data_IF_327437919238
#
_entry.id   IF_327437919238
#
_cell.length_a   1.000
_cell.length_b   1.000
_cell.length_c   1.000
_cell.angle_alpha   90.00
_cell.angle_beta   90.00
_cell.angle_gamma   90.00
#
_symmetry.space_group_name_H-M   'P 1'
#
loop_
_entity.id
_entity.type
_entity.pdbx_description
1 polymer ?
#
# COMPACT_ATOMS: atom_id res chain seq x y z
N UNK A 1 -43.93 -44.81 24.57
CA UNK A 1 -45.14 -44.49 25.66
C UNK A 1 -44.86 -45.68 27.10
N UNK A 2 -44.63 -45.32 27.77
CA UNK A 2 -45.01 -45.72 29.16
C UNK A 2 -44.08 -44.66 30.01
N UNK A 3 -45.21 -43.92 31.08
CA UNK A 3 -43.96 -43.39 32.47
C UNK A 3 -43.63 -44.34 33.38
N UNK A 4 -43.00 -43.46 33.80
CA UNK A 4 -42.52 -43.87 35.40
C UNK A 4 -42.25 -42.70 36.25
N UNK A 5 -43.14 -41.89 37.22
CA UNK A 5 -42.93 -41.03 38.08
C UNK A 5 -42.27 -41.56 39.15
N UNK A 6 -41.18 -41.07 39.69
CA UNK A 6 -40.87 -40.57 40.96
C UNK A 6 -40.91 -39.07 41.87
N UNK A 7 -41.49 -38.88 42.77
CA UNK A 7 -42.26 -37.17 43.36
C UNK A 7 -41.55 -37.27 44.66
N UNK A 8 -41.07 -35.75 44.90
CA UNK A 8 -41.19 -35.55 46.41
C UNK A 8 -39.54 -35.52 46.64
N UNK A 9 -38.85 -34.61 47.59
CA UNK A 9 -39.62 -33.55 48.21
C UNK A 9 -38.63 -32.04 48.65
N UNK A 10 -39.55 -31.38 48.89
CA UNK A 10 -38.40 -29.78 49.11
C UNK A 10 -38.25 -29.58 50.86
N UNK A 11 -37.06 -28.85 50.53
CA UNK A 11 -36.87 -28.24 52.39
C UNK A 11 -36.09 -26.73 51.85
N UNK A 12 -37.26 -25.77 51.57
CA UNK A 12 -36.77 -24.54 52.00
C UNK A 12 -36.46 -24.16 53.34
N UNK A 13 -35.34 -23.85 53.84
CA UNK A 13 -35.45 -22.83 55.21
C UNK A 13 -34.60 -21.38 54.80
N UNK A 14 -35.60 -20.43 55.18
CA UNK A 14 -34.96 -18.93 55.10
C UNK A 14 -34.49 -18.64 56.66
N UNK A 15 -33.52 -17.72 56.73
CA UNK A 15 -33.35 -16.03 57.66
C UNK A 15 -32.47 -15.94 58.10
N UNK A 16 -32.25 -14.72 57.39
CA UNK A 16 -32.57 -13.35 58.24
C UNK A 16 -31.60 -13.54 59.42
N UNK A 17 -31.09 -12.34 60.38
CA UNK A 17 -30.83 -10.76 59.60
C UNK A 17 -29.48 -10.50 60.83
N UNK A 18 -28.41 -9.41 60.59
CA UNK A 18 -28.35 -8.20 61.48
C UNK A 18 -26.65 -8.30 61.33
N UNK A 19 -26.78 -6.72 61.32
CA UNK A 19 -25.62 -5.74 61.38
C UNK A 19 -24.64 -6.08 62.10
N UNK A 20 -23.54 -5.25 62.40
CA UNK A 20 -22.93 -4.72 63.52
C UNK A 20 -20.96 -4.61 63.13
N UNK A 21 -20.75 -3.03 62.39
CA UNK A 21 -19.60 -2.57 62.56
C UNK A 21 -19.39 -2.30 64.00
N UNK A 22 -18.05 -1.91 65.02
CA UNK A 22 -17.10 -0.92 63.84
C UNK A 22 -15.38 -1.48 65.25
N UNK A 23 -14.60 -0.54 65.40
CA UNK A 23 -14.38 0.51 64.93
C UNK A 23 -12.64 0.41 64.18
N UNK A 24 -12.23 2.03 63.85
CA UNK A 24 -11.27 2.22 62.96
C UNK A 24 -10.07 2.88 64.07
N UNK A 25 -8.64 2.28 63.42
CA UNK A 25 -7.46 3.58 63.77
C UNK A 25 -6.47 3.64 64.38
N UNK A 26 -5.45 3.54 64.84
CA UNK A 26 -4.60 4.71 63.30
C UNK A 26 -3.30 4.27 63.51
N UNK A 27 -2.62 4.18 62.40
CA UNK A 27 -1.15 5.09 62.44
C UNK A 27 -1.03 6.78 61.75
N UNK A 28 -0.23 7.65 62.85
CA UNK A 28 -0.48 9.15 62.51
C UNK A 28 -0.11 9.81 61.95
N UNK A 29 0.36 10.68 60.90
CA UNK A 29 1.32 11.93 60.50
C UNK A 29 1.68 12.58 61.67
N UNK A 30 2.77 13.05 62.10
CA UNK A 30 3.15 14.28 63.18
C UNK A 30 3.93 15.02 62.12
N UNK A 31 3.39 16.71 61.76
CA UNK A 31 4.11 17.58 61.32
C UNK A 31 3.96 18.33 63.18
N UNK A 32 5.25 19.01 63.34
CA UNK A 32 5.61 19.95 63.99
C UNK A 32 6.57 20.76 63.92
N UNK A 33 7.04 21.78 63.71
CA UNK A 33 7.32 23.40 63.63
C UNK A 33 8.06 23.42 64.88
N UNK A 34 8.67 23.91 65.32
CA UNK A 34 9.24 25.67 64.99
C UNK A 34 10.76 25.85 65.75
N UNK A 35 11.73 26.72 65.39
CA UNK A 35 12.70 27.63 66.17
C UNK A 35 13.64 28.28 64.83
N UNK A 36 13.51 29.47 65.38
CA UNK A 36 14.39 30.63 64.20
C UNK A 36 15.62 30.61 64.97
N UNK A 37 16.99 31.00 64.14
CA UNK A 37 18.00 31.60 64.66
C UNK A 37 18.97 31.82 63.55
N UNK A 38 19.70 32.41 62.92
CA UNK A 38 19.80 34.21 62.42
C UNK A 38 20.61 34.40 61.08
N UNK A 39 20.27 34.83 60.33
CA UNK A 39 20.96 36.05 59.67
C UNK A 39 22.53 35.64 59.44
N UNK A 40 22.51 35.61 58.12
CA UNK A 40 23.67 36.84 57.53
C UNK A 40 23.51 36.78 55.67
N UNK A 41 23.52 38.04 55.61
CA UNK A 41 23.36 38.99 54.47
C UNK A 41 24.87 38.94 53.53
N UNK A 42 25.58 38.51 52.48
CA UNK A 42 26.11 39.00 51.47
C UNK A 42 25.79 38.86 49.92
N UNK A 43 25.17 40.17 49.27
CA UNK A 43 25.91 40.41 48.21
C UNK A 43 25.79 39.56 46.76
N UNK A 44 25.30 39.94 45.52
CA UNK A 44 25.58 40.01 44.64
C UNK A 44 26.40 40.33 43.96
N UNK A 45 27.43 39.11 43.24
CA UNK A 45 28.08 39.75 41.92
C UNK A 45 28.09 38.74 40.66
N UNK A 46 28.25 39.53 39.59
CA UNK A 46 27.56 39.68 38.28
C UNK A 46 29.00 38.50 38.18
N UNK A 47 29.10 37.60 36.86
CA UNK A 47 30.12 37.31 36.31
C UNK A 47 29.66 36.82 34.84
N UNK A 48 29.91 37.01 33.76
CA UNK A 48 29.44 36.22 32.54
C UNK A 48 28.92 34.97 32.15
N UNK A 49 27.76 34.36 31.90
CA UNK A 49 28.16 33.10 31.52
C UNK A 49 28.92 32.58 30.12
N UNK A 50 29.86 32.01 30.18
CA UNK A 50 29.98 30.99 28.96
C UNK A 50 28.91 30.48 28.61
N UNK A 51 28.92 30.36 27.36
CA UNK A 51 28.17 29.87 26.70
C UNK A 51 28.69 28.11 26.35
N UNK A 52 27.82 26.99 26.82
CA UNK A 52 28.39 25.80 26.66
C UNK A 52 28.15 25.42 25.50
N UNK A 53 29.47 24.63 25.00
CA UNK A 53 29.86 24.04 23.39
C UNK A 53 28.58 23.41 22.93
N UNK A 54 27.27 22.76 24.01
CA UNK A 54 26.17 22.12 23.39
C UNK A 54 25.39 23.14 22.51
N UNK A 55 25.44 24.54 22.75
CA UNK A 55 24.10 25.45 22.86
C UNK A 55 24.72 25.74 20.55
N UNK A 56 26.25 25.51 20.34
CA UNK A 56 26.74 25.98 19.33
C UNK A 56 26.87 25.28 18.14
N UNK A 57 26.33 23.74 18.79
CA UNK A 57 26.40 22.62 17.66
C UNK A 57 24.86 22.57 17.43
N UNK A 58 24.14 22.51 18.15
CA UNK A 58 22.07 22.76 17.69
C UNK A 58 22.22 23.75 16.70
N UNK A 59 22.42 25.04 17.18
CA UNK A 59 22.21 26.42 16.33
C UNK A 59 23.26 25.77 14.47
N UNK A 60 24.36 25.51 14.65
CA UNK A 60 24.70 24.70 13.43
C UNK A 60 24.15 23.62 12.12
N UNK A 61 23.52 22.46 13.30
CA UNK A 61 22.69 21.74 12.57
C UNK A 61 21.60 22.30 11.82
N UNK A 62 21.05 23.41 12.95
CA UNK A 62 19.37 23.89 12.34
C UNK A 62 20.42 24.79 11.41
N UNK A 63 20.64 25.42 11.14
CA UNK A 63 21.46 26.54 9.97
C UNK A 63 21.72 25.27 8.58
N UNK A 64 22.51 24.44 8.72
CA UNK A 64 22.42 23.48 7.68
C UNK A 64 21.02 22.64 7.28
N UNK A 65 20.56 22.35 8.26
CA UNK A 65 18.95 21.88 7.51
C UNK A 65 18.24 22.73 6.87
N UNK A 66 18.61 24.11 7.22
CA UNK A 66 17.34 25.17 6.60
C UNK A 66 18.16 25.74 5.14
N UNK A 67 19.57 25.77 4.88
CA UNK A 67 20.28 25.33 3.97
C UNK A 67 19.87 24.29 2.48
N UNK A 68 19.83 23.57 3.13
CA UNK A 68 19.29 22.13 2.14
C UNK A 68 17.51 22.23 1.99
N UNK A 69 17.12 23.19 3.12
CA UNK A 69 15.79 22.83 2.81
C UNK A 69 15.82 24.29 1.06
N UNK A 70 15.94 25.58 1.65
CA UNK A 70 16.21 26.24 0.70
C UNK A 70 16.75 25.87 -0.62
N UNK A 71 17.76 25.21 -0.64
CA UNK A 71 18.31 24.44 -1.98
C UNK A 71 17.65 23.69 -2.77
N UNK A 72 16.67 22.62 -1.97
CA UNK A 72 15.70 22.16 -2.27
C UNK A 72 14.70 22.79 -3.16
N UNK A 73 13.93 23.90 -2.36
CA UNK A 73 13.23 25.29 -3.05
C UNK A 73 13.55 25.31 -4.55
N UNK A 74 14.74 25.93 -4.22
CA UNK A 74 15.25 26.44 -5.38
C UNK A 74 15.51 25.68 -6.46
N UNK A 75 15.89 24.60 -6.39
CA UNK A 75 15.68 23.18 -7.59
C UNK A 75 14.42 22.95 -7.78
N UNK A 76 13.76 22.78 -6.70
CA UNK A 76 11.96 22.50 -7.23
C UNK A 76 11.51 23.68 -8.04
N UNK A 77 12.10 25.16 -8.02
CA UNK A 77 11.24 25.95 -8.84
C UNK A 77 11.90 25.93 -10.26
N UNK A 78 13.42 25.54 -9.88
CA UNK A 78 14.15 25.52 -11.65
C UNK A 78 13.66 24.42 -12.41
N UNK A 79 13.18 23.53 -12.02
CA UNK A 79 12.58 22.26 -12.26
C UNK A 79 11.49 22.56 -12.80
N UNK A 80 10.45 23.31 -12.23
CA UNK A 80 8.75 23.88 -12.89
C UNK A 80 9.22 24.67 -13.64
N UNK A 81 10.15 25.37 -13.83
CA UNK A 81 10.56 26.86 -14.98
C UNK A 81 10.58 25.86 -16.17
N UNK A 82 12.32 24.48 -16.30
CA UNK A 82 12.12 23.67 -17.46
C UNK A 82 10.94 23.20 -17.95
N UNK A 83 10.03 23.01 -17.03
CA UNK A 83 9.29 22.00 -17.79
C UNK A 83 7.82 22.95 -18.35
N UNK A 84 7.67 24.44 -17.78
CA UNK A 84 7.19 25.05 -18.36
C UNK A 84 7.60 25.49 -19.55
N UNK A 85 9.37 25.28 -20.12
CA UNK A 85 10.13 25.82 -21.35
C UNK A 85 9.58 24.60 -21.71
N UNK A 86 9.69 22.99 -21.93
CA UNK A 86 9.34 22.46 -22.75
C UNK A 86 7.67 22.54 -22.89
N UNK A 87 6.77 22.63 -22.09
CA UNK A 87 5.43 22.14 -22.71
C UNK A 87 5.16 23.73 -23.89
N UNK A 88 5.77 24.93 -23.54
CA UNK A 88 5.96 26.02 -24.44
C UNK A 88 6.33 25.55 -26.22
N UNK A 89 7.38 25.44 -25.95
CA UNK A 89 8.21 24.43 -27.12
C UNK A 89 7.50 23.25 -27.25
N UNK A 90 6.75 22.31 -26.79
CA UNK A 90 5.68 21.51 -27.49
C UNK A 90 4.75 22.16 -27.85
N UNK A 91 3.98 23.11 -27.36
CA UNK A 91 2.47 24.25 -28.02
C UNK A 91 3.10 24.77 -29.52
N UNK A 92 4.16 25.29 -29.39
CA UNK A 92 4.75 25.87 -30.76
C UNK A 92 5.10 24.98 -31.83
N UNK A 93 4.88 23.28 -31.37
CA UNK A 93 5.11 22.74 -32.70
C UNK A 93 4.24 21.67 -33.03
N UNK A 94 3.01 22.46 -32.42
CA UNK A 94 1.25 21.67 -33.32
C UNK A 94 1.46 22.12 -34.70
N UNK A 95 1.20 21.98 -35.78
CA UNK A 95 1.33 21.60 -37.10
C UNK A 95 -0.31 22.57 -37.64
N UNK A 96 0.53 23.65 -38.14
CA UNK A 96 -0.85 24.59 -38.81
C UNK A 96 -1.43 23.90 -40.14
N UNK A 97 -2.84 24.09 -40.43
CA UNK A 97 -3.44 23.44 -41.29
C UNK A 97 -3.24 24.14 -42.41
N UNK A 98 -3.09 23.57 -43.35
CA UNK A 98 -2.55 24.35 -44.72
C UNK A 98 -4.02 23.86 -45.52
N UNK A 99 -4.35 25.50 -46.17
CA UNK A 99 -5.35 25.41 -46.84
C UNK A 99 -5.09 24.79 -48.33
N UNK A 100 -5.73 23.85 -49.08
CA UNK A 100 -5.40 23.32 -50.44
C UNK A 100 -6.60 24.15 -51.27
N UNK A 101 -5.91 24.72 -52.67
CA UNK A 101 -6.25 25.36 -53.29
C UNK A 101 -7.44 24.59 -54.03
N UNK A 102 -8.65 25.30 -54.51
CA UNK A 102 -10.03 24.55 -55.01
C UNK A 102 -9.51 24.34 -56.56
N UNK A 103 -10.38 23.28 -56.79
CA UNK A 103 -9.91 22.81 -58.10
C UNK A 103 -11.38 22.42 -58.92
N UNK A 104 -11.54 22.37 -60.29
CA UNK A 104 -12.92 22.63 -60.88
C UNK A 104 -13.55 21.61 -60.96
N UNK A 105 -15.18 21.50 -60.95
CA UNK A 105 -15.79 19.65 -61.01
C UNK A 105 -15.49 19.31 -62.19
N UNK A 106 -15.40 18.13 -62.12
CA UNK A 106 -15.57 16.82 -62.79
C UNK A 106 -16.82 16.56 -62.26
N UNK A 107 -17.39 16.11 -64.32
CA UNK A 107 -18.85 15.24 -63.67
C UNK A 107 -19.05 14.08 -63.60
N UNK A 108 -20.75 14.09 -62.33
CA UNK A 108 -21.40 12.98 -62.05
C UNK A 108 -21.20 11.68 -62.61
N UNK A 109 -20.85 10.52 -62.29
CA UNK A 109 -21.27 9.23 -62.46
C UNK A 109 -21.15 8.54 -61.34
N UNK A 110 -22.23 7.83 -61.12
CA UNK A 110 -22.27 6.72 -59.95
C UNK A 110 -21.88 7.25 -58.84
N UNK A 111 -23.27 7.58 -58.16
CA UNK A 111 -23.29 7.92 -56.81
C UNK A 111 -23.87 6.10 -56.03
N UNK A 112 -22.57 5.65 -55.84
CA UNK A 112 -22.79 4.70 -54.75
C UNK A 112 -22.42 4.96 -53.30
N UNK A 113 -23.84 4.73 -52.51
CA UNK A 113 -23.88 5.14 -51.05
C UNK A 113 -23.03 4.94 -50.27
N UNK A 114 -22.85 5.76 -49.61
CA UNK A 114 -21.53 6.07 -48.56
C UNK A 114 -21.78 4.51 -47.71
N UNK A 115 -21.13 3.70 -47.63
CA UNK A 115 -20.75 3.34 -46.57
C UNK A 115 -20.64 3.62 -45.07
N UNK A 116 -21.99 3.86 -44.25
CA UNK A 116 -21.46 4.01 -42.75
C UNK A 116 -20.01 4.19 -42.96
N UNK A 117 -19.56 4.86 -42.37
CA UNK A 117 -18.10 5.05 -41.75
C UNK A 117 -18.81 4.86 -40.43
N UNK A 118 -18.52 3.53 -40.04
CA UNK A 118 -18.47 3.07 -38.48
C UNK A 118 -17.95 4.11 -37.66
N UNK A 119 -18.24 4.98 -36.54
CA UNK A 119 -17.44 5.53 -35.67
C UNK A 119 -16.44 4.60 -35.24
N UNK A 120 -15.09 4.88 -35.78
CA UNK A 120 -14.24 3.83 -34.71
C UNK A 120 -14.08 4.79 -33.46
N UNK A 121 -15.03 3.72 -32.95
CA UNK A 121 -15.23 4.04 -31.28
C UNK A 121 -13.98 3.98 -30.54
N UNK A 122 -13.42 5.34 -29.85
CA UNK A 122 -12.44 5.36 -29.07
C UNK A 122 -12.29 4.43 -27.87
N UNK A 123 -11.41 3.12 -28.10
CA UNK A 123 -11.72 1.94 -27.41
C UNK A 123 -11.00 3.11 -26.20
N UNK A 124 -12.21 2.75 -25.19
CA UNK A 124 -11.73 3.30 -23.68
C UNK A 124 -10.61 2.68 -22.92
N UNK A 125 -9.35 2.96 -23.01
CA UNK A 125 -8.43 2.10 -22.32
C UNK A 125 -8.49 2.24 -20.74
N UNK A 126 -8.45 1.13 -20.08
CA UNK A 126 -8.45 1.03 -18.52
C UNK A 126 -7.70 2.23 -17.78
N UNK A 127 -8.23 2.30 -16.67
CA UNK A 127 -6.77 3.37 -15.71
C UNK A 127 -7.78 3.36 -14.23
N UNK A 128 -7.32 3.71 -13.56
CA UNK A 128 -8.03 4.02 -12.07
C UNK A 128 -8.84 5.20 -11.72
N UNK A 129 -8.89 6.08 -12.82
CA UNK A 129 -9.70 7.35 -12.74
C UNK A 129 -10.41 7.32 -14.06
N UNK A 130 -11.24 8.72 -14.04
CA UNK A 130 -11.82 8.97 -15.36
C UNK A 130 -12.77 8.11 -16.19
N UNK A 131 -13.37 8.19 -17.02
CA UNK A 131 -13.89 6.72 -18.08
C UNK A 131 -13.41 5.66 -18.25
N UNK A 132 -12.64 5.56 -17.65
CA UNK A 132 -11.77 3.80 -17.94
C UNK A 132 -11.48 3.34 -16.45
N UNK A 133 -12.20 4.23 -15.27
CA UNK A 133 -11.98 3.52 -13.99
C UNK A 133 -12.26 2.61 -13.65
N UNK A 134 -12.17 2.36 -12.28
CA UNK A 134 -12.52 0.98 -11.81
C UNK A 134 -14.01 0.31 -11.51
N UNK A 135 -14.96 1.66 -11.86
CA UNK A 135 -16.38 1.18 -11.44
C UNK A 135 -17.20 1.05 -13.02
N UNK A 136 -16.05 0.87 -13.81
CA UNK A 136 -16.23 0.93 -15.56
C UNK A 136 -15.54 -0.36 -16.44
N UNK A 137 -14.31 -1.12 -15.54
CA UNK A 137 -13.84 -1.94 -16.09
C UNK A 137 -14.50 -3.26 -16.81
N UNK A 138 -15.54 -3.56 -16.23
CA UNK A 138 -16.52 -4.61 -16.81
C UNK A 138 -17.07 -4.29 -18.05
N UNK A 139 -17.49 -2.97 -18.47
CA UNK A 139 -18.00 -2.22 -19.30
C UNK A 139 -16.96 -1.72 -20.35
N UNK A 140 -15.71 -1.72 -20.31
CA UNK A 140 -14.92 -1.34 -21.03
C UNK A 140 -14.84 -2.51 -22.15
N UNK A 141 -14.65 -3.43 -22.11
CA UNK A 141 -14.71 -4.95 -23.14
C UNK A 141 -14.82 -6.25 -22.28
N UNK A 142 -15.26 -7.41 -23.41
CA UNK A 142 -16.02 -8.52 -23.12
C UNK A 142 -15.25 -9.41 -22.16
N UNK A 143 -13.70 -8.90 -22.52
CA UNK A 143 -12.94 -9.96 -21.55
C UNK A 143 -12.95 -9.68 -20.35
N UNK A 144 -12.88 -8.10 -19.70
CA UNK A 144 -13.28 -7.68 -18.68
C UNK A 144 -14.93 -7.66 -17.39
N UNK A 145 -15.60 -9.10 -18.19
CA UNK A 145 -16.94 -8.83 -17.83
C UNK A 145 -16.59 -9.20 -16.66
N UNK A 146 -15.98 -10.23 -15.66
CA UNK A 146 -15.31 -11.04 -14.10
C UNK A 146 -15.08 -9.60 -13.52
N UNK A 147 -14.90 -8.34 -13.92
CA UNK A 147 -14.79 -7.37 -12.75
C UNK A 147 -16.17 -6.27 -12.40
N UNK A 148 -17.27 -7.15 -13.57
CA UNK A 148 -18.26 -6.51 -12.46
C UNK A 148 -19.38 -7.44 -11.96
N UNK A 149 -19.06 -9.06 -12.82
CA UNK A 149 -19.73 -9.77 -12.45
C UNK A 149 -18.94 -10.94 -11.55
N UNK A 150 -17.90 -11.09 -11.39
CA UNK A 150 -17.32 -11.70 -10.50
C UNK A 150 -18.01 -11.88 -8.65
N UNK A 151 -17.99 -12.81 -8.42
CA UNK A 151 -18.41 -13.16 -6.80
C UNK A 151 -17.06 -13.01 -5.38
N UNK A 152 -15.77 -13.57 -6.40
CA UNK A 152 -14.67 -13.88 -5.23
C UNK A 152 -13.64 -12.46 -6.04
N UNK A 153 -14.01 -11.47 -5.88
CA UNK A 153 -13.06 -10.52 -6.32
C UNK A 153 -12.05 -10.44 -5.20
N UNK A 154 -11.19 -9.43 -5.88
CA UNK A 154 -9.98 -9.06 -4.91
C UNK A 154 -9.89 -7.34 -5.49
N UNK A 155 -9.11 -6.30 -4.43
CA UNK A 155 -9.54 -6.62 -2.98
C UNK A 155 -10.33 -6.74 -2.21
N UNK A 156 -9.70 -7.21 -0.72
CA UNK A 156 -10.84 -7.39 0.44
C UNK A 156 -10.68 -6.44 1.76
N UNK A 157 -11.63 -6.10 2.41
CA UNK A 157 -11.12 -5.57 3.67
C UNK A 157 -11.46 -6.81 4.76
N UNK A 158 -9.99 -7.06 5.16
CA UNK A 158 -10.02 -8.62 6.28
C UNK A 158 -10.49 -8.24 7.70
N UNK A 159 -11.67 -8.67 7.96
CA UNK A 159 -12.07 -8.62 9.09
C UNK A 159 -12.29 -10.06 9.92
N UNK A 160 -12.64 -10.75 9.72
CA UNK A 160 -13.13 -11.98 10.43
C UNK A 160 -12.38 -13.20 9.76
N UNK A 161 -10.78 -13.15 10.18
CA UNK A 161 -10.15 -14.17 10.02
C UNK A 161 -10.32 -15.40 10.92
N UNK A 162 -10.74 -16.57 10.41
CA UNK A 162 -11.12 -17.95 10.99
C UNK A 162 -9.24 -18.25 11.35
N UNK A 163 -9.07 -18.19 12.55
CA UNK A 163 -8.02 -19.02 13.15
C UNK A 163 -7.85 -20.30 13.08
N UNK A 164 -7.03 -21.02 12.14
CA UNK A 164 -5.94 -21.89 11.71
C UNK A 164 -4.96 -22.23 11.79
N UNK A 165 -4.38 -23.90 12.24
CA UNK A 165 -3.55 -23.75 11.62
C UNK A 165 -2.62 -23.69 10.41
N UNK A 166 -2.47 -22.57 9.69
CA UNK A 166 -1.32 -23.39 8.36
C UNK A 166 -0.50 -23.37 8.56
N UNK A 167 0.02 -24.35 7.28
CA UNK A 167 1.37 -24.03 6.76
C UNK A 167 2.40 -23.50 6.60
N UNK A 168 3.15 -23.25 6.75
CA UNK A 168 4.30 -21.92 6.71
C UNK A 168 4.46 -21.65 5.11
N UNK A 169 4.47 -20.08 4.82
CA UNK A 169 4.89 -19.91 3.53
C UNK A 169 6.53 -20.63 3.06
N UNK A 170 6.96 -21.13 2.90
CA UNK A 170 8.01 -21.36 2.21
C UNK A 170 8.39 -20.37 1.00
N UNK A 171 9.57 -19.86 1.17
CA UNK A 171 10.15 -18.83 -0.05
C UNK A 171 11.43 -19.03 0.15
N UNK A 172 11.79 -19.68 -1.24
CA UNK A 172 13.15 -20.42 -1.77
C UNK A 172 13.32 -18.97 -3.29
N UNK A 173 14.00 -18.15 -2.67
CA UNK A 173 14.37 -16.34 -3.14
C UNK A 173 15.99 -16.70 -2.94
N UNK A 174 16.74 -15.93 -4.22
CA UNK A 174 17.89 -15.72 -4.83
C UNK A 174 18.30 -14.31 -5.04
N UNK A 175 19.13 -14.11 -5.19
CA UNK A 175 19.90 -12.95 -5.64
C UNK A 175 19.40 -13.17 -7.25
N UNK A 176 18.59 -12.36 -7.97
CA UNK A 176 18.56 -12.54 -9.00
C UNK A 176 19.03 -11.03 -10.31
N UNK A 177 18.94 -10.93 -10.93
CA UNK A 177 19.18 -10.06 -11.78
C UNK A 177 17.21 -9.61 -12.16
N UNK A 178 17.16 -8.31 -12.44
CA UNK A 178 15.62 -7.88 -12.34
C UNK A 178 15.98 -6.71 -13.77
N UNK A 179 14.48 -6.29 -14.18
CA UNK A 179 14.06 -5.34 -14.59
C UNK A 179 12.98 -4.60 -14.58
N UNK A 180 13.13 -3.11 -14.30
CA UNK A 180 11.80 -2.50 -13.86
C UNK A 180 11.40 -1.76 -15.05
N UNK A 181 9.80 -1.51 -15.27
CA UNK A 181 8.86 -1.24 -16.32
C UNK A 181 7.97 -0.05 -15.68
N UNK A 182 7.54 0.75 -15.67
CA UNK A 182 6.92 1.84 -15.65
C UNK A 182 5.41 1.33 -17.05
N UNK A 183 4.58 0.67 -17.00
CA UNK A 183 3.17 -0.04 -17.42
C UNK A 183 2.62 0.90 -17.77
N UNK A 184 2.33 2.32 -16.82
CA UNK A 184 1.13 2.90 -16.95
C UNK A 184 0.33 2.85 -15.81
N UNK A 185 0.30 1.86 -15.33
CA UNK A 185 -0.46 1.35 -13.84
C UNK A 185 0.22 1.41 -12.54
N UNK A 186 1.78 0.77 -12.59
CA UNK A 186 2.22 0.66 -12.19
C UNK A 186 4.11 0.87 -11.86
N UNK A 187 4.42 0.36 -11.04
CA UNK A 187 5.88 0.33 -11.20
C UNK A 187 6.13 -1.57 -11.02
N UNK A 188 6.20 -2.44 -11.92
CA UNK A 188 6.82 -3.27 -12.03
C UNK A 188 7.83 -4.06 -12.31
N UNK A 189 8.24 -4.74 -11.48
CA UNK A 189 9.74 -5.70 -11.50
C UNK A 189 9.67 -7.04 -11.81
N UNK A 190 10.05 -7.17 -12.86
CA UNK A 190 10.58 -8.31 -13.45
C UNK A 190 11.96 -9.07 -13.05
N UNK A 191 11.96 -10.26 -11.95
CA UNK A 191 12.89 -10.80 -11.73
C UNK A 191 13.29 -11.84 -12.76
N UNK A 192 14.57 -12.71 -12.79
CA UNK A 192 14.52 -13.84 -13.80
C UNK A 192 14.80 -14.92 -13.26
N UNK A 193 13.75 -15.87 -13.57
CA UNK A 193 13.39 -17.39 -13.16
C UNK A 193 14.61 -17.50 -12.35
N UNK A 194 13.90 -18.67 -11.64
CA UNK A 194 14.30 -19.44 -10.05
C UNK A 194 14.78 -18.89 -8.57
N UNK A 195 13.45 -18.20 -8.18
CA UNK A 195 12.80 -18.02 -7.08
C UNK A 195 11.12 -18.47 -6.80
N UNK A 196 11.04 -19.11 -6.06
CA UNK A 196 9.91 -19.85 -5.75
C UNK A 196 9.21 -19.92 -4.68
N UNK A 197 8.17 -19.82 -4.50
CA UNK A 197 7.13 -20.28 -3.21
C UNK A 197 6.74 -21.41 -3.06
N UNK A 198 6.47 -21.79 -2.32
CA UNK A 198 5.86 -23.54 -1.79
C UNK A 198 4.92 -22.95 -0.50
N UNK A 199 3.78 -23.41 -0.38
CA UNK A 199 2.63 -23.37 0.27
C UNK A 199 1.78 -24.69 0.50
N UNK A 200 1.82 -25.49 1.38
CA UNK A 200 0.72 -26.60 1.33
C UNK A 200 1.18 -27.74 -0.12
N UNK A 201 2.48 -27.91 0.06
CA UNK A 201 3.23 -28.75 -0.57
C UNK A 201 3.32 -28.49 -2.49
N UNK A 202 2.27 -26.87 -2.64
CA UNK A 202 2.14 -26.20 -4.13
C UNK A 202 3.28 -25.44 -4.50
N UNK A 203 4.24 -25.65 -5.56
CA UNK A 203 5.10 -24.85 -6.24
C UNK A 203 4.83 -23.66 -6.95
N UNK A 204 4.85 -22.91 -6.79
CA UNK A 204 4.65 -21.46 -7.58
C UNK A 204 6.01 -20.91 -7.65
N UNK A 205 6.51 -20.37 -8.93
CA UNK A 205 7.61 -19.52 -9.95
C UNK A 205 7.12 -17.97 -9.32
N UNK A 206 7.80 -17.14 -8.81
CA UNK A 206 7.76 -15.71 -9.27
C UNK A 206 8.16 -15.11 -10.03
N UNK A 207 7.09 -14.65 -11.06
CA UNK A 207 6.81 -13.98 -12.30
C UNK A 207 6.99 -12.50 -12.13
N UNK A 208 6.84 -11.45 -10.94
CA UNK A 208 6.59 -10.23 -11.18
C UNK A 208 6.39 -9.58 -9.52
N UNK A 209 6.90 -8.50 -8.98
CA UNK A 209 6.14 -7.77 -8.10
C UNK A 209 6.14 -6.66 -8.65
N UNK A 210 4.72 -5.95 -7.94
CA UNK A 210 4.64 -4.67 -8.35
C UNK A 210 4.11 -3.70 -7.12
N UNK A 211 3.45 -2.76 -6.99
CA UNK A 211 3.53 -1.62 -6.50
C UNK A 211 2.24 -0.70 -6.22
N UNK A 212 1.27 -0.59 -5.23
CA UNK A 212 0.06 -0.12 -5.58
C UNK A 212 0.04 1.29 -4.26
N UNK A 213 -0.69 2.45 -4.06
CA UNK A 213 -0.72 3.44 -3.02
C UNK A 213 -2.17 4.25 -3.63
N UNK A 214 -3.14 3.64 -2.58
CA UNK A 214 -2.78 3.37 -0.85
C UNK A 214 -2.63 1.92 -1.27
N UNK A 215 -2.75 1.21 0.27
CA UNK A 215 -3.30 -0.28 -0.26
C UNK A 215 -4.30 -0.73 -0.68
N UNK A 216 -4.05 -1.60 -1.60
CA UNK A 216 -5.53 -2.14 -2.29
C UNK A 216 -6.20 -3.07 -1.15
N UNK A 217 -5.58 -4.24 -0.40
CA UNK A 217 -5.89 -4.74 1.07
C UNK A 217 -6.24 -3.74 1.97
N UNK A 218 -7.48 -3.90 2.90
CA UNK A 218 -7.37 -3.29 4.52
C UNK A 218 -7.47 -4.70 5.53
N UNK A 219 -7.64 -4.32 6.85
CA UNK A 219 -7.29 -4.93 7.83
C UNK A 219 -8.00 -4.65 8.97
N UNK A 220 -9.38 -4.59 9.34
CA UNK A 220 -10.25 -4.47 9.95
C UNK A 220 -10.50 -2.77 9.83
N UNK A 221 -10.53 -2.40 8.44
CA UNK A 221 -10.65 -1.06 8.07
C UNK A 221 -9.72 -0.48 7.80
N UNK A 222 -8.27 -0.90 8.53
CA UNK A 222 -7.11 0.08 8.12
C UNK A 222 -6.45 -0.27 7.03
N UNK A 223 -6.37 1.18 5.92
CA UNK A 223 -6.11 1.27 4.81
C UNK A 223 -4.18 1.36 5.32
N UNK A 224 -3.39 0.72 4.65
CA UNK A 224 -1.90 1.15 4.90
C UNK A 224 -1.23 2.27 3.69
N UNK A 225 0.05 2.74 3.44
CA UNK A 225 0.26 3.79 2.89
C UNK A 225 0.65 3.11 1.58
N UNK A 226 0.90 1.38 1.52
CA UNK A 226 1.08 1.21 0.21
C UNK A 226 1.42 -0.29 0.47
N UNK A 227 1.69 -1.53 -0.85
CA UNK A 227 1.14 -2.21 -0.71
C UNK A 227 2.28 -3.22 -1.72
N UNK A 228 3.09 -3.97 -1.65
CA UNK A 228 3.48 -4.88 -2.89
C UNK A 228 3.20 -6.13 -2.82
N UNK A 229 2.63 -6.90 -4.39
CA UNK A 229 2.20 -7.47 -4.70
C UNK A 229 3.49 -8.77 -5.25
N UNK A 230 3.64 -10.19 -4.47
CA UNK A 230 4.79 -10.58 -5.56
C UNK A 230 3.68 -11.97 -5.95
N UNK A 231 3.62 -12.12 -7.04
CA UNK A 231 2.70 -12.45 -8.28
C UNK A 231 3.83 -13.52 -8.19
N UNK A 232 3.16 -15.22 -8.50
CA UNK A 232 4.01 -16.32 -8.52
C UNK A 232 2.59 -17.00 -9.17
N UNK A 233 3.22 -18.12 -10.33
CA UNK A 233 2.63 -18.74 -11.24
C UNK A 233 2.94 -20.78 -11.02
N UNK A 234 2.11 -21.31 -10.65
CA UNK A 234 2.12 -22.75 -11.27
C UNK A 234 2.28 -23.43 -12.61
N UNK A 235 3.09 -24.89 -12.73
CA UNK A 235 3.20 -25.38 -13.92
C UNK A 235 2.12 -25.41 -14.65
N UNK A 236 0.34 -25.28 -14.04
CA UNK A 236 -0.80 -25.40 -14.88
C UNK A 236 -1.33 -23.90 -15.07
N UNK A 237 -0.16 -22.68 -14.73
CA UNK A 237 -0.92 -21.53 -14.96
C UNK A 237 -2.20 -20.72 -14.01
N UNK A 238 -1.81 -21.44 -12.61
CA UNK A 238 -2.63 -20.91 -11.40
C UNK A 238 -1.58 -20.00 -10.63
N UNK A 239 -2.23 -18.77 -10.59
CA UNK A 239 -1.63 -18.08 -9.45
C UNK A 239 -1.78 -17.99 -7.87
N UNK A 240 -0.67 -17.43 -7.17
CA UNK A 240 -0.79 -17.21 -5.61
C UNK A 240 0.01 -15.83 -5.61
N UNK A 241 -0.57 -14.95 -5.29
CA UNK A 241 -0.08 -13.57 -4.72
C UNK A 241 -0.13 -13.20 -3.46
N UNK A 242 1.62 -12.81 -3.06
CA UNK A 242 1.79 -12.52 -1.64
C UNK A 242 1.74 -10.92 -1.25
N UNK A 243 0.92 -10.38 -0.43
CA UNK A 243 0.96 -9.52 -0.48
C UNK A 243 1.06 -8.95 0.72
N UNK A 244 2.21 -7.96 0.69
CA UNK A 244 3.37 -6.93 1.74
C UNK A 244 2.56 -5.59 2.24
N UNK A 245 2.16 -5.42 2.84
CA UNK A 245 1.59 -4.33 3.47
C UNK A 245 2.60 -3.28 3.99
N UNK A 246 2.67 -1.95 3.78
CA UNK A 246 3.98 -1.16 3.55
C UNK A 246 3.14 0.13 4.24
N UNK A 247 3.74 0.73 5.61
CA UNK A 247 3.59 1.69 6.25
C UNK A 247 5.03 2.57 6.52
N UNK A 248 4.58 3.63 7.34
CA UNK A 248 5.61 4.72 7.71
C UNK A 248 7.23 4.00 8.65
N UNK A 249 8.25 4.56 8.07
CA UNK A 249 8.65 3.71 8.66
C UNK A 249 10.78 4.16 8.36
N UNK A 250 11.91 3.33 8.57
CA UNK A 250 12.67 3.86 8.00
C UNK A 250 12.85 3.53 6.05
N UNK A 251 14.02 3.86 5.55
CA UNK A 251 14.43 3.39 4.45
C UNK A 251 14.00 2.10 4.27
N UNK A 252 13.41 1.44 3.37
CA UNK A 252 13.50 0.19 2.97
C UNK A 252 15.09 -0.22 1.96
N UNK A 253 15.60 -1.06 1.38
CA UNK A 253 16.73 -1.34 0.99
C UNK A 253 16.32 -1.66 -0.43
N UNK A 254 15.39 -2.82 -0.39
CA UNK A 254 14.96 -3.11 -1.72
C UNK A 254 14.22 -2.85 -2.56
N UNK A 255 13.53 -1.65 -1.80
CA UNK A 255 12.39 -0.75 -2.45
C UNK A 255 13.23 0.16 -2.68
N UNK A 256 14.22 1.14 -2.33
CA UNK A 256 15.13 2.18 -3.11
C UNK A 256 15.84 1.21 -4.19
N UNK A 257 16.65 0.29 -3.95
CA UNK A 257 17.44 -0.45 -5.04
C UNK A 257 16.36 -0.48 -7.10
N UNK A 258 14.87 -1.00 -6.31
CA UNK A 258 14.33 -0.45 -7.74
C UNK A 258 13.66 0.88 -7.95
N UNK A 259 13.52 1.27 -6.77
CA UNK A 259 13.51 3.47 -7.03
C UNK A 259 14.75 3.51 -8.11
N UNK A 260 15.77 3.80 -8.15
CA UNK A 260 17.14 3.89 -8.19
C UNK A 260 17.40 3.57 -10.02
N UNK A 261 16.39 2.22 -10.18
CA UNK A 261 16.60 1.37 -11.67
C UNK A 261 14.96 1.78 -12.00
N UNK A 262 14.24 3.48 -12.04
CA UNK A 262 13.31 3.43 -12.38
C UNK A 262 12.96 3.84 -13.97
N UNK A 263 11.92 3.63 -14.78
CA UNK A 263 12.32 4.40 -16.14
C UNK A 263 12.03 5.25 -16.03
N UNK A 264 12.36 6.19 -17.19
CA UNK A 264 12.38 7.77 -17.15
C UNK A 264 11.19 8.03 -18.06
N UNK A 265 10.66 7.37 -19.32
CA UNK A 265 9.24 7.06 -19.89
C UNK A 265 8.69 5.86 -19.30
N UNK A 266 7.14 5.83 -19.50
CA UNK A 266 6.23 4.89 -19.75
C UNK A 266 7.04 4.01 -20.55
N UNK A 267 6.65 2.86 -20.32
CA UNK A 267 6.44 1.44 -21.46
C UNK A 267 8.07 1.38 -21.78
N UNK A 268 8.89 2.06 -20.60
CA UNK A 268 10.71 1.84 -21.80
C UNK A 268 10.93 0.54 -20.29
N UNK A 269 11.81 -0.47 -20.53
CA UNK A 269 12.14 -1.51 -19.85
C UNK A 269 13.80 -1.24 -18.75
N UNK A 270 14.20 -0.74 -18.04
CA UNK A 270 15.53 -0.25 -17.55
C UNK A 270 15.81 -1.74 -16.73
N UNK A 271 16.65 -2.20 -17.21
CA UNK A 271 17.42 -3.23 -16.73
C UNK A 271 18.37 -2.90 -15.78
N UNK A 272 18.31 -3.90 -14.71
CA UNK A 272 19.37 -3.25 -13.53
C UNK A 272 20.79 -3.91 -13.65
N UNK A 273 21.84 -3.38 -12.85
CA UNK A 273 23.09 -3.55 -13.26
C UNK A 273 23.68 -4.57 -12.15
N UNK A 274 22.55 -4.44 -10.84
CA UNK A 274 22.92 -5.19 -9.61
C UNK A 274 21.87 -6.34 -9.29
N UNK A 275 22.44 -7.23 -8.61
CA UNK A 275 20.69 -8.32 -8.53
C UNK A 275 20.37 -7.67 -7.29
N UNK A 276 18.74 -8.30 -7.06
CA UNK A 276 17.95 -8.05 -6.39
C UNK A 276 17.90 -9.18 -5.83
N UNK A 277 17.78 -9.18 -3.85
CA UNK A 277 17.62 -10.17 -2.89
C UNK A 277 16.10 -9.96 -2.27
N UNK A 278 15.34 -10.30 -3.12
CA UNK A 278 14.21 -10.04 -2.43
C UNK A 278 13.66 -11.15 -1.15
N UNK A 279 14.34 -11.56 -0.51
CA UNK A 279 14.27 -12.33 0.88
C UNK A 279 13.99 -10.96 1.75
N UNK A 280 14.80 -9.69 1.85
CA UNK A 280 14.55 -9.21 2.70
C UNK A 280 13.61 -7.94 1.98
N UNK A 281 12.80 -8.47 1.57
CA UNK A 281 11.23 -7.92 1.49
C UNK A 281 10.62 -8.52 2.44
N UNK A 282 10.74 -9.62 3.01
CA UNK A 282 9.64 -11.20 3.09
C UNK A 282 9.76 -10.43 4.99
N UNK A 283 8.51 -10.11 5.54
CA UNK A 283 8.49 -9.79 6.73
C UNK A 283 9.18 -11.09 7.54
N UNK A 284 9.50 -10.94 9.05
CA UNK A 284 9.95 -11.93 9.69
C UNK A 284 9.63 -12.78 10.56
N UNK A 285 8.21 -11.91 10.47
CA UNK A 285 7.02 -13.12 11.13
C UNK A 285 6.19 -13.74 10.06
N UNK A 286 6.45 -15.02 9.49
CA UNK A 286 5.35 -15.52 8.28
C UNK A 286 4.26 -15.60 8.64
N UNK A 287 3.43 -15.08 9.80
CA UNK A 287 1.97 -14.98 9.72
C UNK A 287 1.57 -13.92 8.62
N UNK A 288 0.24 -14.77 8.03
CA UNK A 288 -0.62 -14.59 7.34
C UNK A 288 -1.99 -14.74 7.53
N UNK A 289 -2.71 -14.10 6.86
CA UNK A 289 -4.51 -14.13 5.71
C UNK A 289 -4.81 -15.02 4.63
N UNK A 290 -5.12 -15.66 4.45
CA UNK A 290 -5.50 -16.28 2.67
C UNK A 290 -6.96 -16.70 2.80
N UNK A 291 -6.86 -16.56 1.47
CA UNK A 291 -8.39 -16.42 1.27
C UNK A 291 -8.45 -16.86 -0.76
N UNK A 292 -9.33 -17.29 -1.44
CA UNK A 292 -9.34 -17.21 -3.27
C UNK A 292 -9.84 -16.03 -3.53
N UNK A 293 -9.33 -15.69 -4.17
CA UNK A 293 -9.75 -13.75 -4.94
C UNK A 293 -9.26 -14.29 -6.78
N UNK A 294 -9.48 -12.69 -7.09
CA UNK A 294 -9.17 -12.34 -7.93
C UNK A 294 -7.85 -11.96 -8.59
N UNK A 295 -7.46 -11.68 -9.48
CA UNK A 295 -6.64 -10.03 -10.18
C UNK A 295 -7.02 -8.84 -9.28
N UNK A 296 -6.72 -8.12 -9.20
CA UNK A 296 -7.05 -6.24 -9.04
C UNK A 296 -6.96 -5.90 -10.06
N UNK A 297 -6.81 -5.99 -10.96
CA UNK A 297 -6.74 -5.43 -12.52
C UNK A 297 -7.58 -5.98 -13.48
N UNK A 298 -7.90 -5.52 -14.88
CA UNK A 298 -8.80 -6.40 -15.37
C UNK A 298 -7.78 -7.35 -16.38
N UNK A 299 -8.19 -8.49 -16.90
CA UNK A 299 -9.32 -8.81 -16.80
C UNK A 299 -10.27 -9.51 -15.53
N UNK A 300 -9.65 -9.47 -14.11
CA UNK A 300 -10.28 -9.50 -13.22
C UNK A 300 -10.81 -10.81 -12.72
N UNK A 301 -9.75 -11.64 -13.40
CA UNK A 301 -9.78 -12.84 -13.48
C UNK A 301 -9.87 -13.65 -11.94
N UNK A 302 -10.44 -13.90 -11.38
CA UNK A 302 -10.72 -15.45 -10.20
C UNK A 302 -10.01 -16.58 -10.25
N UNK A 303 -9.88 -17.38 -8.97
CA UNK A 303 -9.52 -18.53 -8.51
C UNK A 303 -7.65 -18.03 -8.56
N UNK A 304 -7.21 -16.59 -8.07
CA UNK A 304 -6.18 -16.47 -7.55
C UNK A 304 -6.26 -16.65 -5.55
N UNK A 305 -4.70 -17.18 -5.59
CA UNK A 305 -4.28 -17.58 -4.45
C UNK A 305 -3.70 -16.46 -3.52
N UNK A 306 -4.78 -16.02 -2.57
CA UNK A 306 -4.27 -14.87 -1.96
C UNK A 306 -3.58 -14.97 -0.91
N UNK A 307 -2.28 -14.42 -0.29
CA UNK A 307 -1.73 -14.84 1.49
C UNK A 307 -0.93 -13.21 1.28
N UNK A 308 -1.77 -12.83 2.56
CA UNK A 308 -1.41 -11.04 2.96
C UNK A 308 -0.82 -11.61 4.31
N UNK A 309 0.38 -10.75 4.05
CA UNK A 309 1.51 -10.35 5.30
C UNK A 309 0.66 -9.73 6.32
N UNK A 310 0.81 -10.19 7.65
CA UNK A 310 0.36 -9.59 8.85
C UNK A 310 0.88 -8.42 9.31
N UNK A 311 2.19 -8.96 9.35
CA UNK A 311 3.34 -7.89 9.76
C UNK A 311 3.25 -7.19 8.15
N UNK A 312 3.81 -5.63 9.12
CA UNK A 312 4.04 -4.32 8.10
C UNK A 312 5.33 -4.41 7.64
N UNK A 313 5.70 -4.07 6.37
CA UNK A 313 7.46 -3.69 6.09
C UNK A 313 7.27 -2.13 6.32
N UNK A 314 8.01 -1.82 6.51
CA UNK A 314 8.34 -0.02 6.76
C UNK A 314 8.81 0.80 5.40
N UNK A 315 8.40 1.75 5.26
CA UNK A 315 8.93 2.45 3.70
C UNK A 315 9.14 3.73 4.45
N UNK A 316 9.99 4.47 4.31
CA UNK A 316 10.05 6.06 4.35
C UNK A 316 8.92 7.05 3.58
N UNK A 317 8.70 8.26 4.51
CA UNK A 317 8.10 9.06 3.59
C UNK A 317 8.67 9.63 2.47
N UNK A 318 10.14 9.83 2.00
CA UNK A 318 10.22 10.08 0.90
C UNK A 318 10.37 8.60 -0.01
N UNK A 319 10.61 7.74 0.12
CA UNK A 319 10.20 6.58 -0.59
C UNK A 319 8.57 6.38 -1.42
N UNK A 320 7.69 6.88 0.33
CA UNK A 320 6.26 6.84 -0.98
C UNK A 320 6.01 8.18 -1.81
N UNK A 321 6.73 8.91 -1.19
CA UNK A 321 6.36 10.25 -1.96
C UNK A 321 6.86 9.99 -3.54
N UNK A 322 8.34 9.48 -3.64
CA UNK A 322 8.84 9.67 -4.82
C UNK A 322 7.44 8.52 -5.85
N UNK A 323 6.92 7.40 -5.17
CA UNK A 323 5.98 6.61 -6.09
C UNK A 323 4.61 7.48 -6.21
N UNK A 324 4.32 8.24 -5.38
CA UNK A 324 3.17 8.61 -5.02
C UNK A 324 2.96 10.17 -6.47
N UNK A 325 4.07 10.65 -6.91
CA UNK A 325 4.29 11.46 -8.18
C UNK A 325 4.24 10.82 -9.24
N UNK A 326 4.34 9.28 -9.38
CA UNK A 326 4.07 8.77 -10.56
C UNK A 326 2.20 8.04 -10.59
N UNK A 327 2.38 7.41 -9.17
CA UNK A 327 0.97 7.00 -9.26
C UNK A 327 -0.07 7.42 -7.75
N UNK A 328 -0.37 8.84 -8.27
CA UNK A 328 -0.80 8.96 -6.55
C UNK A 328 -2.30 8.54 -5.94
N UNK A 329 -2.86 7.72 -6.87
CA UNK A 329 -3.91 6.35 -6.98
C UNK A 329 -3.77 5.20 -7.87
N UNK A 330 -2.94 4.27 -7.33
CA UNK A 330 -3.73 3.07 -8.34
C UNK A 330 -3.88 1.82 -7.75
N UNK A 331 -4.78 2.04 -7.10
CA UNK A 331 -5.36 1.06 -6.02
C UNK A 331 -6.62 1.17 -6.24
N UNK A 332 -7.27 -0.93 -6.64
CA UNK A 332 -8.77 -0.73 -6.67
C UNK A 332 -9.63 -0.40 -5.79
N UNK A 333 -10.78 0.31 -5.69
CA UNK A 333 -11.80 -0.11 -4.70
C UNK A 333 -12.07 -1.74 -3.84
N UNK A 334 -12.09 -1.43 -2.82
CA UNK A 334 -11.82 -2.69 -2.07
C UNK A 334 -13.64 -3.60 -2.41
N UNK A 335 -13.58 -5.03 -2.84
CA UNK A 335 -14.97 -5.79 -2.96
C UNK A 335 -15.46 -6.43 -2.10
N UNK A 336 -16.63 -7.02 -1.95
CA UNK A 336 -17.22 -7.84 -1.39
C UNK A 336 -16.76 -8.74 -0.48
N UNK A 337 -16.44 -9.53 0.52
CA UNK A 337 -15.87 -10.49 0.75
C UNK A 337 -17.21 -11.63 0.67
N UNK A 338 -18.19 -11.51 0.22
CA UNK A 338 -19.62 -12.35 -0.69
C UNK A 338 -19.81 -13.54 0.41
N UNK A 339 -19.22 -13.60 1.76
CA UNK A 339 -19.37 -14.68 2.70
C UNK A 339 -18.02 -15.53 2.40
N UNK A 340 -17.02 -15.50 1.72
CA UNK A 340 -15.87 -16.01 1.99
C UNK A 340 -15.02 -16.20 2.84
N UNK A 341 -14.49 -17.37 2.97
CA UNK A 341 -13.77 -17.97 4.60
C UNK A 341 -12.62 -17.25 4.16
N UNK A 342 -12.09 -16.23 5.08
CA UNK A 342 -10.81 -16.22 5.19
C UNK A 342 -10.19 -16.98 6.17
N UNK A 343 -9.16 -17.15 6.35
CA UNK A 343 -7.68 -18.43 7.29
C UNK A 343 -6.76 -17.05 7.45
N UNK A 344 -6.56 -17.15 8.92
CA UNK A 344 -5.66 -16.66 10.01
C UNK A 344 -4.41 -17.72 10.36
N UNK A 345 -3.40 -17.44 9.96
CA UNK A 345 -2.05 -18.51 10.52
C UNK A 345 -2.07 -18.05 12.28
N UNK A 346 -2.34 -18.74 12.80
CA UNK A 346 -2.11 -18.81 14.49
C UNK A 346 -0.84 -18.56 15.08
#
# INVERSE_FOLDING_TARGET
MRLSFYLLAMLMWAAQAQANDPPTKPIKQSAVKEEMSATASAKEETKPAKESKASKESKAAEAARQKEVQAADELAAKIADRLAAIRKDKEAAAPHPVARPYAPPLRLADVAKPKKQEAHGHEIHWSYEGEGGPMAWGKLNAANTKCDTGTRQSPIDIRDGIRVELDPIQFDYKPVSFSVLDNGHTIQVSPSSGNFLNVSGKLFELVQFHFHRPSEERINGKLFEMVVHLVHKDREGKLAVVAILLDFGEAHPVIQQVWNNLPLEKNEVVKAINNLDLMQLIPKRGDYFTYMGSLTTPPCSEGVLWMVMKEVVHISPEQSAIFARLYPMNARPIQNSAGRVIKESR
#
